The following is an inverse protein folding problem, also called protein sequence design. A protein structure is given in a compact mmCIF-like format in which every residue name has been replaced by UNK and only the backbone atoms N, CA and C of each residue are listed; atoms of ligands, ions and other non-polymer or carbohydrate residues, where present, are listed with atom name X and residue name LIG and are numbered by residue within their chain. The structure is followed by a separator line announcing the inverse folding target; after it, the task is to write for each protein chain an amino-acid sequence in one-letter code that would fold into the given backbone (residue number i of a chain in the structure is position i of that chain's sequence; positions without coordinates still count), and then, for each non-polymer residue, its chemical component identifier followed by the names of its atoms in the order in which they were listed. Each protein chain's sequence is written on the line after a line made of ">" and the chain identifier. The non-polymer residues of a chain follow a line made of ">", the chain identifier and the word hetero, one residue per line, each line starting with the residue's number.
data_IF_987797045981
#
_entry.id   IF_987797045981
#
_cell.length_a   1.000
_cell.length_b   1.000
_cell.length_c   1.000
_cell.angle_alpha   90.00
_cell.angle_beta   90.00
_cell.angle_gamma   90.00
#
_symmetry.space_group_name_H-M   'P 1'
#
loop_
_entity.id
_entity.type
_entity.pdbx_description
1 polymer ?
#
# COMPACT_ATOMS: atom_id res chain seq x y z
N UNK A 1 -17.96 0.93 -4.62
CA UNK A 1 -16.60 1.31 -3.81
C UNK A 1 -15.45 0.46 -4.26
N UNK A 2 -14.17 1.26 -4.56
CA UNK A 2 -12.87 0.82 -4.83
C UNK A 2 -12.59 -0.13 -4.44
N UNK A 3 -12.27 -1.07 -5.28
CA UNK A 3 -11.41 -2.70 -4.20
C UNK A 3 -10.52 -2.37 -3.90
N UNK A 4 -9.85 -0.95 -4.05
CA UNK A 4 -8.44 -0.52 -3.61
C UNK A 4 -9.18 -0.09 -1.98
N UNK A 5 -9.92 1.15 -2.19
CA UNK A 5 -10.41 1.69 -0.35
C UNK A 5 -10.78 0.44 0.36
N UNK A 6 -11.81 -0.62 0.04
CA UNK A 6 -11.57 -1.57 0.47
C UNK A 6 -11.03 -2.45 1.71
N UNK A 7 -10.21 -2.63 0.66
CA UNK A 7 -8.62 -3.27 1.14
C UNK A 7 -7.92 -2.32 2.51
N UNK A 8 -7.69 -1.03 1.82
CA UNK A 8 -7.28 -0.39 2.96
C UNK A 8 -8.21 -0.35 4.21
N UNK A 9 -9.16 -0.01 4.17
CA UNK A 9 -10.79 0.16 5.15
C UNK A 9 -10.18 -0.86 6.00
N UNK A 10 -10.70 -2.09 5.45
CA UNK A 10 -10.50 -3.71 6.25
C UNK A 10 -9.28 -3.70 6.74
N UNK A 11 -8.12 -3.31 6.92
CA UNK A 11 -6.73 -3.78 7.20
C UNK A 11 -7.05 -2.62 8.02
N UNK A 12 -7.22 -1.63 8.45
CA UNK A 12 -7.42 -0.51 8.75
C UNK A 12 -8.34 -1.01 9.98
N UNK A 13 -9.49 -1.77 9.53
CA UNK A 13 -10.62 -1.86 10.86
C UNK A 13 -9.83 -3.14 11.74
N UNK A 14 -9.42 -3.96 10.93
CA UNK A 14 -8.61 -5.30 11.53
C UNK A 14 -7.78 -4.64 12.97
N UNK A 15 -6.84 -3.48 12.58
CA UNK A 15 -6.03 -3.04 13.45
C UNK A 15 -6.67 -2.22 14.73
N UNK A 16 -7.81 -1.70 13.95
CA UNK A 16 -8.72 -0.81 15.33
C UNK A 16 -9.57 -1.89 16.08
N UNK A 17 -9.87 -2.72 15.78
CA UNK A 17 -10.78 -3.96 16.73
C UNK A 17 -9.47 -4.51 17.89
N UNK A 18 -8.18 -4.65 17.33
CA UNK A 18 -7.30 -5.30 18.05
C UNK A 18 -7.24 -4.69 20.22
N UNK A 19 -7.32 -6.09 20.67
CA UNK A 19 -7.30 -5.57 21.85
C UNK A 19 -6.10 -6.17 22.59
N UNK A 20 -5.13 -5.59 23.72
CA UNK A 20 -4.43 -6.25 24.88
C UNK A 20 -5.03 -6.88 25.39
N UNK A 21 -3.85 -7.64 26.55
CA UNK A 21 -4.41 -8.93 27.06
C UNK A 21 -5.19 -7.90 28.45
N UNK A 22 -5.48 -6.90 28.75
CA UNK A 22 -6.48 -6.19 29.75
C UNK A 22 -7.86 -5.63 28.93
N UNK A 23 -7.87 -6.20 28.01
CA UNK A 23 -9.12 -5.94 26.72
C UNK A 23 -8.99 -4.17 26.42
N UNK A 24 -7.73 -3.35 26.33
CA UNK A 24 -7.94 -1.99 26.07
C UNK A 24 -7.55 -2.07 24.56
N UNK A 25 -7.74 -1.13 23.84
CA UNK A 25 -7.50 -0.53 22.50
C UNK A 25 -5.93 -0.45 22.71
N UNK A 26 -5.19 -1.72 21.87
CA UNK A 26 -3.81 -1.08 21.32
C UNK A 26 -3.57 0.13 20.35
N UNK A 27 -4.16 0.43 19.73
CA UNK A 27 -3.86 1.86 18.51
C UNK A 27 -5.53 2.82 19.79
N UNK A 28 -5.09 3.98 20.17
CA UNK A 28 -5.84 5.34 20.14
C UNK A 28 -6.52 5.58 18.50
N UNK A 29 -5.87 5.67 17.55
CA UNK A 29 -6.59 5.47 16.26
C UNK A 29 -5.57 5.40 15.05
N UNK A 30 -6.41 4.56 14.08
CA UNK A 30 -5.87 4.07 13.09
C UNK A 30 -6.54 4.55 11.65
N UNK A 31 -5.82 5.05 10.55
CA UNK A 31 -6.35 5.13 9.74
C UNK A 31 -5.92 4.61 8.56
N UNK A 32 -6.62 5.33 7.30
CA UNK A 32 -6.43 4.74 6.03
C UNK A 32 -6.46 5.70 4.93
N UNK A 33 -5.24 5.64 4.34
CA UNK A 33 -4.94 6.71 3.38
C UNK A 33 -4.20 6.39 2.31
N UNK A 34 -5.06 6.92 1.09
CA UNK A 34 -5.11 6.30 -0.58
C UNK A 34 -3.72 7.05 -1.36
N UNK A 35 -3.31 8.03 -0.38
CA UNK A 35 -1.65 8.74 -1.04
C UNK A 35 -0.89 8.43 -0.21
N UNK A 36 -0.03 9.18 -0.74
CA UNK A 36 1.53 8.71 0.16
C UNK A 36 1.21 9.10 1.29
N UNK A 37 1.62 8.53 2.56
CA UNK A 37 2.24 9.04 3.85
C UNK A 37 3.39 10.33 4.16
N UNK A 38 3.24 11.55 4.72
CA UNK A 38 3.81 12.47 4.72
C UNK A 38 4.53 12.66 6.34
N UNK A 39 5.94 12.94 6.44
CA UNK A 39 6.45 12.07 7.68
C UNK A 39 5.82 13.40 8.45
N UNK A 40 5.77 15.24 7.89
CA UNK A 40 5.33 15.94 8.76
C UNK A 40 4.36 15.95 9.47
N UNK A 41 3.14 15.05 8.94
CA UNK A 41 1.52 14.43 9.24
C UNK A 41 1.86 13.71 10.18
N UNK A 42 3.11 12.53 10.01
CA UNK A 42 3.04 11.43 11.30
C UNK A 42 3.37 12.33 12.23
N UNK A 43 4.14 13.12 12.53
CA UNK A 43 5.03 13.98 13.33
C UNK A 43 3.90 14.81 14.13
N UNK A 44 2.63 15.20 13.63
CA UNK A 44 1.63 15.98 14.15
C UNK A 44 0.66 14.82 15.28
N UNK A 45 0.87 13.89 14.74
CA UNK A 45 -0.03 12.57 14.90
C UNK A 45 0.69 12.24 16.51
N UNK A 46 1.77 12.36 16.67
CA UNK A 46 2.69 12.32 17.71
C UNK A 46 1.72 12.71 19.19
N UNK A 47 1.02 13.48 19.15
CA UNK A 47 0.16 13.75 20.47
C UNK A 47 -0.95 12.55 20.94
N UNK A 48 -1.20 11.81 20.20
CA UNK A 48 -1.72 10.69 19.79
C UNK A 48 -2.09 9.14 20.04
N UNK A 49 -0.11 9.21 20.10
CA UNK A 49 0.48 8.15 20.45
C UNK A 49 -0.25 7.03 21.31
N UNK A 50 -0.78 5.59 21.13
CA UNK A 50 0.01 4.87 19.97
C UNK A 50 -1.22 4.90 18.31
N UNK A 51 -0.83 5.20 17.37
CA UNK A 51 -1.49 5.19 16.34
C UNK A 51 -0.92 4.84 15.24
N UNK A 52 -1.93 4.07 14.44
CA UNK A 52 -1.37 3.24 12.93
C UNK A 52 -2.03 3.89 12.05
N UNK A 53 -1.33 3.94 10.62
CA UNK A 53 -1.99 4.21 9.04
C UNK A 53 -1.72 3.15 8.54
N UNK A 54 -2.81 2.57 7.49
CA UNK A 54 -2.61 2.01 6.48
C UNK A 54 -2.72 2.83 5.19
N UNK A 55 -1.37 2.93 4.37
CA UNK A 55 -0.94 3.92 3.38
C UNK A 55 -0.51 3.18 2.34
N UNK A 56 -1.55 3.28 0.86
CA UNK A 56 -0.90 2.85 -0.23
C UNK A 56 0.05 3.61 -0.49
N UNK A 57 1.07 2.55 -1.32
CA UNK A 57 2.52 2.40 -1.99
C UNK A 57 2.34 2.38 -3.16
N UNK A 58 1.77 1.21 -3.56
CA UNK A 58 1.19 1.30 -5.01
C UNK A 58 0.73 0.45 -5.53
N UNK A 59 0.27 0.41 -6.61
CA UNK A 59 -0.98 -0.45 -7.11
C UNK A 59 -0.70 -0.56 -8.87
N UNK A 60 -0.41 -1.84 -8.69
CA UNK A 60 0.06 -2.42 -10.26
C UNK A 60 -0.86 -3.32 -11.16
N UNK A 61 -1.51 -2.81 -12.26
CA UNK A 61 -2.43 -4.50 -12.74
C UNK A 61 -1.24 -5.49 -13.37
N UNK A 62 -1.79 -6.29 -13.27
CA UNK A 62 -1.04 -7.69 -13.85
C UNK A 62 -2.38 -8.78 -14.71
N UNK A 63 -2.04 -8.85 -15.48
CA UNK A 63 -2.15 -10.07 -16.52
C UNK A 63 -2.72 -11.48 -15.48
N UNK A 64 -4.27 -11.54 -15.26
CA UNK A 64 -4.83 -12.67 -15.18
C UNK A 64 -4.65 -14.10 -15.78
N UNK A 65 -4.44 -15.44 -15.47
CA UNK A 65 -4.82 -16.47 -15.74
C UNK A 65 -5.82 -16.17 -16.80
N UNK A 66 -7.19 -16.40 -16.34
CA UNK A 66 -8.89 -16.08 -17.09
C UNK A 66 -8.81 -14.93 -18.11
N UNK A 67 -7.97 -13.86 -18.13
CA UNK A 67 -7.87 -13.16 -19.48
C UNK A 67 -8.23 -11.83 -18.40
N UNK A 68 -9.01 -11.91 -17.37
CA UNK A 68 -9.39 -10.95 -16.36
C UNK A 68 -8.01 -10.36 -15.94
N UNK A 69 -8.19 -8.64 -15.52
CA UNK A 69 -6.72 -8.57 -14.63
C UNK A 69 -6.71 -8.30 -13.10
N UNK A 70 -5.28 -8.82 -12.85
CA UNK A 70 -5.19 -8.68 -11.55
C UNK A 70 -4.94 -6.90 -10.86
N UNK A 71 -4.62 -7.11 -9.61
CA UNK A 71 -4.28 -5.79 -9.05
C UNK A 71 -2.88 -6.40 -8.16
N UNK A 72 -1.50 -5.75 -8.22
CA UNK A 72 -0.94 -6.48 -6.81
C UNK A 72 -0.77 -4.92 -6.33
N UNK A 73 -1.14 -5.05 -5.03
CA UNK A 73 -1.01 -4.05 -3.88
C UNK A 73 0.16 -4.25 -3.14
N UNK A 74 0.56 -3.21 -2.95
CA UNK A 74 1.58 -2.67 -1.61
C UNK A 74 0.88 -1.72 -0.51
N UNK A 75 1.15 -1.72 0.35
CA UNK A 75 0.95 -0.94 1.28
C UNK A 75 1.34 -0.66 2.75
N UNK A 76 1.98 0.18 2.87
CA UNK A 76 3.31 0.61 4.32
C UNK A 76 1.68 0.46 5.15
N UNK A 77 2.57 -0.21 6.13
CA UNK A 77 1.70 -0.09 7.71
C UNK A 77 2.49 0.95 8.36
N UNK A 78 2.31 2.01 8.81
CA UNK A 78 2.68 2.88 9.72
C UNK A 78 2.71 2.94 10.87
N UNK A 79 3.40 3.03 12.02
CA UNK A 79 3.13 2.85 13.65
C UNK A 79 3.58 3.96 14.14
N UNK A 80 2.91 4.57 14.93
CA UNK A 80 4.02 6.01 16.01
C UNK A 80 3.34 5.97 17.47
N UNK A 81 4.54 5.29 17.77
CA UNK A 81 4.90 4.97 19.47
C UNK A 81 5.74 5.95 20.33
N UNK A 82 5.00 6.73 21.42
CA UNK A 82 5.85 7.21 22.21
C UNK A 82 6.32 6.89 23.24
N UNK A 83 7.33 8.22 23.73
CA UNK A 83 8.06 7.12 24.98
C UNK A 83 6.99 7.38 26.12
N UNK A 84 7.94 5.74 27.06
CA UNK A 84 6.81 5.60 27.98
C UNK A 84 8.08 6.03 29.08
N UNK A 85 7.78 6.89 29.79
CA UNK A 85 8.40 8.13 30.95
C UNK A 85 9.59 8.73 30.68
N UNK A 86 10.73 9.25 31.41
CA UNK A 86 11.63 9.96 31.11
C UNK A 86 12.65 9.26 29.89
N UNK A 87 13.55 10.51 29.13
CA UNK A 87 14.42 10.21 28.28
C UNK A 87 15.70 9.15 28.84
N UNK A 88 16.36 8.27 28.35
CA UNK A 88 17.46 7.74 28.76
C UNK A 88 18.47 7.56 27.34
N UNK A 89 19.40 7.86 27.54
CA UNK A 89 19.86 7.49 26.70
C UNK A 89 20.93 6.09 25.94
N UNK A 90 20.58 5.58 26.80
CA UNK A 90 21.07 4.24 27.33
C UNK A 90 19.43 3.35 26.67
N UNK A 91 18.34 3.49 26.42
CA UNK A 91 17.02 2.55 26.17
C UNK A 91 16.37 4.06 25.25
N UNK A 92 16.05 3.14 24.21
CA UNK A 92 14.89 3.54 23.16
C UNK A 92 14.05 3.07 23.92
N UNK A 93 12.63 3.24 24.67
CA UNK A 93 11.25 2.78 24.98
C UNK A 93 10.70 3.09 23.71
N UNK A 94 10.65 4.22 22.96
CA UNK A 94 9.75 4.34 21.75
C UNK A 94 10.25 3.44 20.85
N UNK A 95 11.21 3.29 20.69
CA UNK A 95 11.89 1.99 19.05
C UNK A 95 11.01 0.97 19.51
N UNK A 96 11.47 0.19 20.55
CA UNK A 96 10.82 -0.61 21.01
C UNK A 96 9.55 -1.05 20.78
N UNK A 97 8.45 0.18 21.66
CA UNK A 97 7.12 -0.16 21.81
C UNK A 97 6.62 0.20 20.04
N UNK A 98 7.47 0.95 19.25
CA UNK A 98 7.28 1.29 17.52
C UNK A 98 7.46 -0.70 17.24
N UNK A 99 8.12 -1.17 17.20
CA UNK A 99 8.57 -2.75 16.79
C UNK A 99 7.41 -3.48 17.98
N UNK A 100 7.36 -3.71 18.84
CA UNK A 100 5.71 -4.01 19.39
C UNK A 100 5.14 -3.94 18.49
N UNK A 101 4.06 -2.57 18.37
CA UNK A 101 3.32 -2.47 17.78
C UNK A 101 3.14 -2.91 16.28
N UNK A 102 4.19 -2.86 15.54
CA UNK A 102 4.17 -3.85 14.26
C UNK A 102 4.38 -5.30 14.59
N UNK A 103 4.72 -5.78 15.39
CA UNK A 103 4.46 -7.30 15.36
C UNK A 103 2.91 -7.30 15.89
N UNK A 104 2.19 -6.85 16.76
CA UNK A 104 0.57 -7.02 16.63
C UNK A 104 0.10 -6.64 15.93
N UNK A 105 0.19 -5.88 14.71
CA UNK A 105 -0.14 -5.47 13.44
C UNK A 105 0.01 -7.00 12.59
N UNK A 106 1.43 -7.36 12.16
CA UNK A 106 1.79 -9.02 11.89
C UNK A 106 1.03 -10.14 12.65
N UNK A 107 0.64 -10.31 13.75
CA UNK A 107 -0.13 -11.02 14.17
C UNK A 107 -1.49 -11.02 14.03
N UNK A 108 -2.14 -9.82 13.82
CA UNK A 108 -3.33 -9.31 13.19
C UNK A 108 -3.78 -10.32 11.56
N UNK A 109 -2.31 -9.52 11.03
CA UNK A 109 -2.46 -10.31 9.63
C UNK A 109 -2.26 -12.04 9.24
N UNK A 110 -1.40 -12.22 10.37
CA UNK A 110 -0.80 -13.81 10.38
C UNK A 110 -2.26 -14.68 10.70
N UNK A 111 -3.45 -13.89 11.78
CA UNK A 111 -4.47 -14.36 12.15
C UNK A 111 -5.59 -14.78 10.77
N UNK A 112 -5.64 -13.24 10.29
CA UNK A 112 -6.75 -13.08 8.92
C UNK A 112 -5.19 -12.76 7.52
N UNK A 113 -5.11 -13.30 6.99
CA UNK A 113 -3.84 -12.76 5.75
C UNK A 113 -4.75 -12.34 4.70
N UNK A 114 -6.32 -12.22 4.51
CA UNK A 114 -7.54 -11.74 3.51
C UNK A 114 -8.19 -10.51 4.47
N UNK A 115 -8.24 -10.24 5.62
CA UNK A 115 -9.04 -8.93 6.18
C UNK A 115 -10.07 -9.49 5.59
N UNK A 116 -10.71 -10.48 5.94
CA UNK A 116 -11.90 -10.57 5.78
C UNK A 116 -12.61 -10.30 4.53
N UNK A 117 -11.98 -10.05 3.29
CA UNK A 117 -12.27 -9.89 1.95
C UNK A 117 -11.99 -11.06 1.11
N UNK A 118 -13.34 -11.24 0.26
CA UNK A 118 -13.15 -12.22 -0.88
C UNK A 118 -11.72 -11.48 -2.19
N UNK A 119 -12.01 -12.72 -3.08
CA UNK A 119 -11.31 -12.36 -4.32
C UNK A 119 -9.72 -11.68 -3.87
N UNK A 120 -8.94 -12.43 -3.01
CA UNK A 120 -7.33 -11.39 -2.31
C UNK A 120 -6.53 -13.13 -2.22
N UNK A 121 -5.16 -12.90 -2.65
CA UNK A 121 -4.63 -13.74 -2.51
C UNK A 121 -3.84 -13.04 -1.10
N UNK A 122 -3.30 -14.11 -0.37
CA UNK A 122 -3.27 -14.19 1.53
C UNK A 122 -2.02 -12.89 1.29
N UNK A 123 -1.58 -12.22 2.60
CA UNK A 123 -1.07 -10.86 2.57
C UNK A 123 0.65 -11.94 2.02
N UNK A 124 1.79 -10.75 2.07
CA UNK A 124 3.49 -11.11 1.75
C UNK A 124 3.52 -9.93 2.59
N UNK A 125 4.23 -10.22 3.90
CA UNK A 125 4.68 -9.66 5.10
C UNK A 125 5.80 -9.03 4.93
N UNK A 126 6.48 -8.17 4.39
CA UNK A 126 7.61 -7.51 4.38
C UNK A 126 8.63 -7.14 5.46
N UNK A 127 9.94 -6.58 5.38
CA UNK A 127 10.63 -6.45 6.73
C UNK A 127 10.12 -4.97 7.04
N UNK A 128 10.23 -5.23 8.70
CA UNK A 128 10.01 -4.10 9.53
C UNK A 128 11.16 -3.25 9.34
N UNK A 129 11.14 -2.02 9.59
CA UNK A 129 11.80 -0.66 9.90
C UNK A 129 11.58 0.25 10.24
N UNK A 130 12.43 0.56 11.38
CA UNK A 130 12.36 1.94 12.33
C UNK A 130 13.03 3.39 11.59
N UNK A 131 11.77 3.94 10.99
CA UNK A 131 12.14 5.13 10.32
C UNK A 131 12.55 6.22 10.94
N UNK A 132 11.72 6.96 12.02
CA UNK A 132 12.34 7.79 12.41
C UNK A 132 12.53 6.79 14.43
N UNK A 133 13.57 6.98 14.87
CA UNK A 133 13.86 6.88 16.09
C UNK A 133 13.72 7.38 17.62
N UNK A 134 13.56 6.98 18.40
CA UNK A 134 13.21 8.13 20.08
C UNK A 134 14.50 9.77 20.13
N UNK A 135 15.66 8.63 19.90
CA UNK A 135 16.99 9.56 19.64
C UNK A 135 17.12 10.36 18.77
N UNK A 136 16.48 10.55 17.47
CA UNK A 136 17.27 11.50 16.45
C UNK A 136 15.63 12.25 16.47
N UNK A 137 14.82 12.78 17.19
CA UNK A 137 14.28 13.83 17.48
C UNK A 137 13.66 13.77 19.24
N UNK A 138 13.50 15.76 19.08
CA UNK A 138 13.12 15.82 20.18
C UNK A 138 11.30 15.44 20.73
N UNK A 139 10.84 15.16 20.14
CA UNK A 139 9.38 14.46 20.33
C UNK A 139 9.06 12.91 21.58
N UNK A 140 10.54 12.83 21.50
CA UNK A 140 10.55 11.42 22.12
C UNK A 140 9.45 10.35 21.95
N UNK A 141 9.30 10.43 20.42
CA UNK A 141 8.99 9.14 19.41
C UNK A 141 9.60 8.78 18.59
N UNK A 142 8.80 7.19 18.10
CA UNK A 142 9.36 6.62 17.06
C UNK A 142 8.44 6.31 16.26
N UNK A 143 8.64 6.05 14.97
CA UNK A 143 8.35 5.69 13.56
C UNK A 143 8.57 4.61 13.04
N UNK A 144 7.48 3.67 13.09
CA UNK A 144 8.20 2.41 12.69
C UNK A 144 7.09 2.15 11.47
N UNK A 145 7.80 1.26 9.89
CA UNK A 145 6.85 0.52 9.06
C UNK A 145 7.20 -0.29 8.55
N UNK A 146 6.23 -0.93 7.98
CA UNK A 146 6.44 -2.64 7.66
C UNK A 146 5.67 -2.17 5.87
N UNK A 147 6.12 -2.87 5.31
CA UNK A 147 5.38 -3.27 3.72
C UNK A 147 4.89 -4.39 4.20
N UNK A 148 3.75 -3.96 3.31
CA UNK A 148 2.32 -5.29 3.04
C UNK A 148 1.92 -5.55 1.97
N UNK A 149 1.87 -6.84 0.79
CA UNK A 149 0.98 -6.70 -0.40
C UNK A 149 0.28 -7.82 -0.29
N UNK A 150 -0.50 -7.38 -1.26
CA UNK A 150 -1.52 -8.21 -1.47
C UNK A 150 -1.64 -8.35 -3.05
N UNK A 151 -2.93 -9.06 -3.32
CA UNK A 151 -3.27 -9.08 -5.11
C UNK A 151 -4.31 -9.47 -4.60
N UNK A 152 -5.24 -8.11 -5.10
CA UNK A 152 -6.53 -8.45 -5.48
C UNK A 152 -6.53 -8.77 -6.93
N UNK A 153 -7.61 -10.12 -6.90
CA UNK A 153 -8.11 -11.15 -7.65
C UNK A 153 -9.22 -10.58 -8.57
N UNK A 154 -9.39 -10.63 -9.79
CA UNK A 154 -10.65 -10.29 -10.90
C UNK A 154 -11.06 -8.91 -11.12
N UNK A 155 -9.88 -7.80 -10.78
CA UNK A 155 -10.38 -6.45 -10.82
C UNK A 155 -11.02 -6.38 -12.20
N UNK A 156 -12.26 -6.42 -12.20
CA UNK A 156 -12.88 -5.36 -13.56
C UNK A 156 -12.24 -4.18 -13.90
N UNK A 157 -11.44 -4.03 -14.89
CA UNK A 157 -10.90 -2.89 -16.12
C UNK A 157 -12.40 -1.73 -16.23
N UNK A 158 -12.82 -0.89 -15.93
CA UNK A 158 -13.91 -0.47 -16.55
C UNK A 158 -13.92 -0.39 -17.94
N UNK A 159 -15.45 -0.84 -18.41
CA UNK A 159 -15.71 -1.03 -19.82
C UNK A 159 -14.74 -0.11 -20.66
N UNK A 160 -14.51 -0.39 -21.42
CA UNK A 160 -13.62 -0.46 -22.99
C UNK A 160 -14.12 1.04 -23.76
N UNK A 161 -15.19 2.11 -22.97
CA UNK A 161 -15.61 3.25 -23.50
C UNK A 161 -14.52 4.68 -23.09
N UNK A 162 -14.13 4.19 -21.95
CA UNK A 162 -13.01 5.33 -21.08
C UNK A 162 -11.33 4.55 -21.80
N UNK A 163 -11.35 3.88 -22.60
CA UNK A 163 -9.59 3.78 -23.10
C UNK A 163 -8.84 4.53 -23.58
N UNK A 164 -9.94 4.89 -24.30
CA UNK A 164 -9.71 6.33 -25.55
C UNK A 164 -9.12 7.97 -24.50
N UNK A 165 -9.30 7.79 -23.12
CA UNK A 165 -8.85 8.73 -22.40
C UNK A 165 -7.84 8.80 -21.40
N UNK A 166 -7.89 7.34 -20.91
CA UNK A 166 -6.15 7.11 -20.30
C UNK A 166 -5.34 6.01 -21.40
N UNK A 167 -4.60 7.24 -21.99
CA UNK A 167 -3.58 6.98 -23.08
C UNK A 167 -2.86 5.82 -22.81
N UNK A 168 -3.37 4.65 -22.71
CA UNK A 168 -2.50 3.42 -22.46
C UNK A 168 -3.13 2.15 -24.21
N UNK A 169 -2.06 3.40 -25.04
CA UNK A 169 -1.95 2.23 -26.50
C UNK A 169 -0.74 0.88 -25.84
N UNK A 170 -1.38 -0.15 -25.37
CA UNK A 170 -0.30 -1.04 -25.71
C UNK A 170 -0.35 -1.78 -26.80
N UNK A 171 0.65 -1.47 -27.69
CA UNK A 171 0.73 -2.26 -28.60
C UNK A 171 2.24 -2.04 -28.69
N UNK A 172 3.56 -3.09 -28.54
CA UNK A 172 4.83 -3.44 -28.92
C UNK A 172 4.67 -3.13 -30.42
N UNK A 173 4.52 -1.93 -30.80
CA UNK A 173 5.02 -1.33 -32.26
C UNK A 173 6.70 -1.19 -32.14
N UNK A 174 7.65 -1.91 -32.29
CA UNK A 174 9.11 -0.48 -32.61
C UNK A 174 8.58 1.03 -33.23
N UNK A 175 8.14 1.68 -32.36
CA UNK A 175 8.27 3.40 -33.06
C UNK A 175 9.29 3.26 -33.74
N UNK A 176 9.37 3.91 -34.81
CA UNK A 176 10.56 4.62 -36.03
C UNK A 176 11.01 5.47 -35.09
N UNK A 177 12.35 6.03 -34.45
CA UNK A 177 12.13 7.28 -34.16
C UNK A 177 12.36 7.98 -35.50
N UNK A 178 11.89 8.94 -35.98
CA UNK A 178 12.42 10.23 -36.38
C UNK A 178 13.03 10.63 -35.92
N UNK A 179 14.83 10.66 -36.27
CA UNK A 179 15.80 11.49 -36.09
C UNK A 179 15.97 12.52 -37.26
N UNK A 180 15.56 13.77 -36.47
CA UNK A 180 16.20 14.98 -37.46
C UNK A 180 14.79 15.45 -38.23
N UNK A 181 13.45 15.13 -37.55
CA UNK A 181 12.42 16.43 -37.63
C UNK A 181 11.68 16.34 -39.39
N UNK A 182 11.70 15.21 -40.22
CA UNK A 182 10.77 14.97 -41.34
C UNK A 182 9.80 14.18 -40.68
N UNK A 183 8.28 14.55 -41.59
CA UNK A 183 7.15 14.12 -40.97
C UNK A 183 6.74 12.44 -40.73
N UNK A 184 6.09 11.50 -39.73
CA UNK A 184 5.88 10.31 -40.18
C UNK A 184 5.02 9.62 -41.62
N UNK A 185 5.87 8.68 -42.44
CA UNK A 185 5.26 8.40 -43.35
C UNK A 185 3.88 7.43 -42.80
N UNK A 186 2.59 8.07 -43.54
CA UNK A 186 1.31 7.19 -42.97
C UNK A 186 1.34 5.47 -43.73
N UNK A 187 0.95 5.06 -43.24
CA UNK A 187 0.90 3.54 -43.87
C UNK A 187 -0.20 3.52 -45.09
N UNK A 188 0.22 2.85 -46.00
CA UNK A 188 -0.82 2.75 -47.18
C UNK A 188 -2.38 2.23 -47.14
N UNK A 189 -3.30 2.66 -47.35
CA UNK A 189 -3.99 2.19 -47.22
C UNK A 189 -4.72 1.29 -48.12
N UNK A 190 -4.89 0.52 -47.39
CA UNK A 190 -4.93 -1.00 -48.26
C UNK A 190 -5.17 -2.47 -47.90
N UNK A 191 -4.39 -2.39 -46.84
CA UNK A 191 -4.04 -4.04 -46.43
C UNK A 191 -5.19 -4.84 -45.38
N UNK A 192 -5.39 -5.63 -46.01
CA UNK A 192 -6.58 -6.34 -45.32
C UNK A 192 -5.28 -7.14 -44.89
N UNK A 193 -6.62 -7.89 -43.67
CA UNK A 193 -5.58 -9.17 -42.74
C UNK A 193 -5.63 -10.54 -43.57
N UNK A 194 -4.73 -11.24 -43.58
CA UNK A 194 -4.18 -12.81 -44.34
C UNK A 194 -5.53 -13.41 -43.79
N UNK A 195 -6.54 -13.65 -44.66
CA UNK A 195 -7.87 -15.29 -44.44
C UNK A 195 -6.66 -16.40 -44.73
N UNK A 196 -6.76 -16.78 -43.17
CA UNK A 196 -5.97 -18.24 -43.47
C UNK A 196 -7.26 -19.40 -43.27
N UNK A 197 -6.96 -20.63 -43.58
CA UNK A 197 -8.00 -21.94 -44.00
C UNK A 197 -8.58 -22.85 -43.01
#
# INVERSE_FOLDING_TARGET
>A
MSRLADLLIAASAAFRAERDDADQRVFTEVKAELDRFDLADLLKDSTRAPTARVCLMRAKPVPGIDGNRDLDVSVAIVVVAARSGRANPEFSSADMAALQLLDICTDVLMRDPYVGLGQLQAAELGDQLVALSEQSNANGIAIALQEVKWRLLQVKTARAAIRSVIGTSDEAQPDQLAINGNDPVLPPVGSVPPVTP
#
